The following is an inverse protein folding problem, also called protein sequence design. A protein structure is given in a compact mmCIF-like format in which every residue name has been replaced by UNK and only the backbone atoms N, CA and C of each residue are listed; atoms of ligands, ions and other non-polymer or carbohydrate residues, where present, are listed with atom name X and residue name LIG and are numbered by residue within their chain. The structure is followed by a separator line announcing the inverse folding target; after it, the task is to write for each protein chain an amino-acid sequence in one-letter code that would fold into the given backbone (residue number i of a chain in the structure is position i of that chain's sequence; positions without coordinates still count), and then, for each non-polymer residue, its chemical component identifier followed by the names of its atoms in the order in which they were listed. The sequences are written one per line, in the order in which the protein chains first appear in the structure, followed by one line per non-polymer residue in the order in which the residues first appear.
data_IF_245799456984
#
_entry.id   IF_245799456984
#
_cell.length_a   1.000
_cell.length_b   1.000
_cell.length_c   1.000
_cell.angle_alpha   90.00
_cell.angle_beta   90.00
_cell.angle_gamma   90.00
#
_symmetry.space_group_name_H-M   'P 1'
#
loop_
_entity.id
_entity.type
_entity.pdbx_description
1 polymer ?
#
# COMPACT_ATOMS: atom_id res chain seq x y z
N UNK A 1 17.64 40.01 -9.21
CA UNK A 1 16.39 39.71 -8.27
C UNK A 1 15.69 38.91 -8.94
N UNK A 2 16.11 37.38 -8.84
CA UNK A 2 15.41 36.05 -9.77
C UNK A 2 13.62 36.06 -9.22
N UNK A 3 12.68 36.16 -9.61
CA UNK A 3 11.52 36.39 -9.63
C UNK A 3 10.87 35.07 -9.78
N UNK A 4 10.90 34.34 -8.44
CA UNK A 4 10.56 32.63 -8.16
C UNK A 4 9.45 32.69 -8.46
N UNK A 5 9.08 31.36 -9.02
CA UNK A 5 7.59 30.74 -9.35
C UNK A 5 6.72 30.30 -8.58
N UNK A 6 5.78 31.47 -8.18
CA UNK A 6 4.05 31.06 -7.14
C UNK A 6 4.20 29.49 -7.60
N UNK A 7 4.10 28.61 -8.51
CA UNK A 7 3.17 27.54 -9.05
C UNK A 7 4.60 26.34 -8.40
N UNK A 8 3.73 25.53 -7.50
CA UNK A 8 4.67 24.28 -6.96
C UNK A 8 5.76 23.75 -7.75
N UNK A 9 6.90 23.19 -7.92
CA UNK A 9 7.57 22.53 -8.08
C UNK A 9 7.18 20.87 -7.42
N UNK A 10 7.62 19.72 -8.12
CA UNK A 10 7.09 18.42 -7.71
C UNK A 10 8.31 17.63 -8.00
N UNK A 11 8.61 17.08 -7.32
CA UNK A 11 10.51 16.52 -7.40
C UNK A 11 9.96 15.09 -7.21
N UNK A 12 10.41 14.08 -8.20
CA UNK A 12 9.98 12.49 -8.07
C UNK A 12 8.28 12.22 -8.39
N UNK A 13 8.72 11.34 -9.94
CA UNK A 13 7.62 10.62 -10.51
C UNK A 13 7.27 9.04 -9.99
N UNK A 14 7.72 8.67 -9.26
CA UNK A 14 7.10 7.22 -8.72
C UNK A 14 6.13 7.65 -8.31
N UNK A 15 5.33 6.32 -7.99
CA UNK A 15 3.76 6.22 -7.67
C UNK A 15 3.33 7.36 -7.03
N UNK A 16 3.73 7.96 -6.02
CA UNK A 16 3.36 9.06 -5.16
C UNK A 16 3.53 10.48 -5.89
N UNK A 17 4.68 10.78 -6.84
CA UNK A 17 4.82 11.92 -7.12
C UNK A 17 3.71 12.01 -8.56
N UNK A 18 3.13 11.08 -9.11
CA UNK A 18 2.28 11.16 -10.01
C UNK A 18 0.85 11.46 -9.63
N UNK A 19 0.73 10.46 -8.63
CA UNK A 19 -0.68 11.39 -7.73
C UNK A 19 -0.71 12.89 -7.28
N UNK A 20 0.43 13.23 -6.70
CA UNK A 20 0.70 14.37 -6.68
C UNK A 20 0.14 15.62 -7.66
N UNK A 21 0.95 15.60 -8.64
CA UNK A 21 1.21 16.32 -9.84
C UNK A 21 -0.07 16.00 -10.69
N UNK A 22 -0.83 15.34 -10.98
CA UNK A 22 -1.84 15.02 -11.17
C UNK A 22 -2.99 15.31 -10.19
N UNK A 23 -3.37 15.07 -9.14
CA UNK A 23 -4.45 15.73 -8.14
C UNK A 23 -3.67 17.32 -7.56
N UNK A 24 -2.51 17.87 -8.09
CA UNK A 24 -2.72 19.37 -8.02
C UNK A 24 -3.00 20.10 -9.18
N UNK A 25 -2.61 19.21 -10.31
CA UNK A 25 -2.99 19.77 -11.40
C UNK A 25 -4.50 20.31 -11.65
N UNK A 26 -5.16 18.94 -11.44
CA UNK A 26 -6.90 18.83 -11.25
C UNK A 26 -7.91 19.61 -10.71
N UNK A 27 -6.99 20.30 -9.34
CA UNK A 27 -7.78 20.81 -8.20
C UNK A 27 -7.10 21.97 -7.41
N UNK A 28 -5.84 22.35 -7.97
CA UNK A 28 -4.98 23.85 -6.90
C UNK A 28 -4.63 24.58 -8.41
N UNK A 29 -4.29 24.33 -9.43
CA UNK A 29 -3.94 24.94 -10.86
C UNK A 29 -2.40 24.14 -11.19
N UNK A 30 -1.82 25.07 -11.66
CA UNK A 30 -0.40 24.95 -12.75
C UNK A 30 0.57 24.39 -11.59
N UNK A 31 1.32 23.15 -12.26
CA UNK A 31 2.63 23.02 -11.06
C UNK A 31 3.90 22.51 -12.85
N UNK A 32 5.16 22.35 -11.78
CA UNK A 32 5.98 22.08 -12.63
C UNK A 32 6.19 20.74 -11.84
N UNK A 33 7.11 19.35 -12.60
CA UNK A 33 7.44 18.56 -12.70
C UNK A 33 9.33 17.83 -12.50
N UNK A 34 9.68 17.31 -12.08
CA UNK A 34 11.11 17.17 -12.39
C UNK A 34 11.54 15.34 -11.68
N UNK A 35 11.87 14.85 -12.32
CA UNK A 35 12.96 13.47 -11.77
C UNK A 35 14.04 13.12 -12.71
N UNK A 36 15.08 12.63 -11.63
CA UNK A 36 16.29 12.28 -12.15
C UNK A 36 16.32 11.05 -13.01
N UNK A 37 15.21 10.34 -13.24
CA UNK A 37 15.10 9.31 -13.80
C UNK A 37 14.39 9.56 -15.09
N UNK A 38 15.37 9.72 -16.13
CA UNK A 38 14.51 10.40 -17.51
C UNK A 38 13.29 9.53 -18.14
N UNK A 39 13.72 7.92 -17.76
CA UNK A 39 12.70 7.13 -18.51
C UNK A 39 11.63 7.47 -17.51
N UNK A 40 11.44 7.15 -16.43
CA UNK A 40 10.23 7.81 -15.55
C UNK A 40 9.59 9.35 -15.99
N UNK A 41 10.33 10.40 -16.07
CA UNK A 41 9.87 11.49 -16.87
C UNK A 41 9.11 11.60 -18.00
N UNK A 42 9.71 10.49 -19.31
CA UNK A 42 9.47 10.49 -20.38
C UNK A 42 8.00 9.79 -20.51
N UNK A 43 8.26 8.54 -19.42
CA UNK A 43 7.03 8.17 -18.90
C UNK A 43 5.67 8.18 -18.68
N UNK A 44 6.14 9.40 -17.75
CA UNK A 44 4.78 10.04 -17.22
C UNK A 44 4.33 11.36 -18.32
N UNK A 45 5.23 11.85 -19.26
CA UNK A 45 5.17 12.89 -20.11
C UNK A 45 3.92 12.16 -21.09
N UNK A 46 4.58 10.86 -21.37
CA UNK A 46 3.48 10.45 -22.68
C UNK A 46 1.87 9.96 -21.83
N UNK A 47 1.88 9.97 -20.71
CA UNK A 47 0.73 9.38 -20.00
C UNK A 47 0.52 8.10 -19.80
N UNK A 48 1.83 7.40 -19.66
CA UNK A 48 2.02 6.09 -19.12
C UNK A 48 2.39 6.02 -17.59
N UNK A 49 1.00 5.99 -16.88
CA UNK A 49 0.79 6.13 -15.21
C UNK A 49 0.85 4.90 -14.45
N UNK A 50 0.54 4.99 -13.30
CA UNK A 50 0.08 3.63 -12.15
C UNK A 50 -1.37 3.53 -12.50
N UNK A 51 -1.24 1.65 -13.08
CA UNK A 51 -2.64 1.74 -13.63
C UNK A 51 -3.33 0.96 -12.82
N UNK A 52 -2.80 1.37 -11.17
CA UNK A 52 -3.94 1.04 -10.14
C UNK A 52 -4.59 2.19 -9.42
N UNK A 53 -4.13 2.53 -10.09
CA UNK A 53 -5.01 4.30 -9.21
C UNK A 53 -6.05 4.60 -10.35
N UNK A 54 -7.42 4.37 -9.67
CA UNK A 54 -8.50 4.61 -10.22
C UNK A 54 -8.38 6.18 -10.48
N UNK A 55 -8.74 6.62 -12.15
CA UNK A 55 -9.07 8.17 -12.79
C UNK A 55 -7.68 8.84 -12.94
N UNK A 56 -6.74 8.02 -12.53
CA UNK A 56 -5.18 9.35 -12.99
C UNK A 56 -5.00 8.98 -14.27
N UNK A 57 -5.23 8.55 -14.86
CA UNK A 57 -4.71 8.44 -16.46
C UNK A 57 -5.67 9.10 -17.02
N UNK A 58 -7.32 8.97 -16.72
CA UNK A 58 -8.19 10.44 -17.52
C UNK A 58 -7.75 11.39 -16.40
N UNK A 59 -7.59 11.61 -15.62
CA UNK A 59 -7.41 13.06 -14.74
C UNK A 59 -5.76 13.77 -15.54
N UNK A 60 -5.03 13.14 -15.77
CA UNK A 60 -3.94 13.48 -16.20
C UNK A 60 -4.19 13.87 -17.64
N UNK A 61 -5.10 13.39 -18.37
CA UNK A 61 -5.50 13.82 -20.21
C UNK A 61 -5.94 14.81 -19.70
N UNK A 62 -7.12 15.35 -18.78
CA UNK A 62 -7.68 16.32 -18.70
C UNK A 62 -6.74 17.45 -18.21
N UNK A 63 -6.18 17.38 -17.73
CA UNK A 63 -5.10 18.59 -16.85
C UNK A 63 -4.19 18.30 -17.14
N UNK A 64 -3.22 17.62 -18.08
CA UNK A 64 -1.78 17.78 -18.93
C UNK A 64 -1.38 19.23 -19.41
N UNK A 65 -2.25 19.91 -19.89
CA UNK A 65 -1.59 21.63 -19.65
C UNK A 65 -1.28 22.20 -19.13
N UNK A 66 -1.69 21.85 -17.62
CA UNK A 66 -1.22 22.50 -16.23
C UNK A 66 -0.19 21.82 -16.06
N UNK A 67 0.53 21.08 -16.38
CA UNK A 67 1.99 20.42 -15.80
C UNK A 67 2.64 20.89 -16.90
N UNK A 68 3.64 21.37 -15.75
CA UNK A 68 5.53 21.53 -17.10
C UNK A 68 6.31 20.62 -16.84
N UNK A 69 7.10 20.65 -17.63
CA UNK A 69 8.08 19.52 -17.61
C UNK A 69 9.90 20.47 -17.26
N UNK A 70 10.33 20.08 -16.53
CA UNK A 70 12.03 20.76 -16.39
C UNK A 70 12.77 20.04 -16.78
N UNK A 71 13.72 20.15 -17.72
CA UNK A 71 14.69 19.81 -18.87
C UNK A 71 16.05 19.33 -17.89
N UNK A 72 16.04 20.65 -16.98
CA UNK A 72 17.72 20.80 -15.89
C UNK A 72 17.18 20.71 -14.37
N UNK A 73 18.03 19.97 -13.69
CA UNK A 73 18.14 20.19 -12.60
C UNK A 73 18.13 22.32 -12.14
N UNK A 74 19.01 22.45 -12.85
CA UNK A 74 19.30 24.16 -12.76
C UNK A 74 17.93 24.99 -12.88
N UNK A 75 16.91 24.77 -13.66
CA UNK A 75 15.55 25.18 -13.22
C UNK A 75 14.95 25.19 -11.97
N UNK A 76 15.09 24.24 -11.33
CA UNK A 76 14.89 24.60 -9.45
C UNK A 76 15.01 25.71 -9.02
N UNK A 77 16.28 26.06 -9.55
CA UNK A 77 16.74 27.74 -8.94
C UNK A 77 15.28 28.93 -8.83
N UNK A 78 14.23 28.62 -9.73
CA UNK A 78 13.38 29.27 -9.92
C UNK A 78 12.00 28.97 -9.23
N UNK A 79 12.44 27.88 -8.40
CA UNK A 79 10.81 27.55 -7.79
C UNK A 79 11.11 28.13 -5.99
N UNK A 80 10.30 28.67 -5.71
CA UNK A 80 9.95 28.75 -4.46
C UNK A 80 9.38 27.66 -3.26
N UNK A 81 8.61 27.14 -3.74
CA UNK A 81 8.14 25.90 -2.83
C UNK A 81 7.97 24.31 -3.99
N UNK A 82 8.85 23.68 -3.09
CA UNK A 82 9.35 22.12 -3.83
C UNK A 82 9.18 21.07 -3.26
N UNK A 83 8.16 20.46 -3.55
CA UNK A 83 7.58 18.71 -2.86
C UNK A 83 8.69 17.71 -3.49
N UNK A 84 8.96 17.22 -2.29
CA UNK A 84 9.62 16.50 -2.95
C UNK A 84 8.92 14.95 -2.25
N UNK A 85 8.73 14.06 -3.33
CA UNK A 85 7.63 12.87 -3.83
C UNK A 85 8.14 11.78 -3.91
N UNK A 86 9.67 11.08 -3.48
CA UNK A 86 10.09 9.93 -4.12
C UNK A 86 9.33 9.14 -3.06
N UNK A 87 9.20 8.00 -3.80
CA UNK A 87 8.76 6.66 -3.04
C UNK A 87 9.98 5.77 -2.54
N UNK A 88 9.98 5.91 -1.21
CA UNK A 88 11.15 5.35 -0.24
C UNK A 88 11.40 3.64 -1.33
N UNK A 89 12.89 3.70 -1.34
CA UNK A 89 12.74 2.45 -2.28
C UNK A 89 12.89 1.40 -0.96
N UNK A 90 12.83 0.05 -1.16
CA UNK A 90 12.73 -1.41 -0.61
C UNK A 90 14.01 -2.12 -0.89
N UNK A 91 14.98 -2.60 -0.14
CA UNK A 91 15.43 -3.48 -0.13
C UNK A 91 14.82 -4.90 -0.84
N UNK A 92 15.62 -6.37 -1.38
CA UNK A 92 15.19 -7.12 -1.21
C UNK A 92 14.20 -8.03 0.01
N UNK A 93 14.78 -7.92 1.04
CA UNK A 93 14.41 -7.95 2.64
C UNK A 93 13.02 -7.38 2.98
N UNK A 94 13.22 -6.32 2.24
CA UNK A 94 11.49 -5.18 2.47
C UNK A 94 11.87 -4.18 3.30
N UNK A 95 13.81 -3.92 3.68
CA UNK A 95 13.70 -2.69 4.73
C UNK A 95 13.82 -1.51 3.68
N UNK A 96 13.46 -0.47 4.16
CA UNK A 96 13.24 1.07 3.64
C UNK A 96 15.25 1.84 3.61
N UNK A 97 14.82 2.22 2.53
CA UNK A 97 16.25 3.05 2.14
C UNK A 97 16.00 4.49 2.32
N UNK A 98 16.23 4.65 3.51
CA UNK A 98 15.91 5.79 4.00
C UNK A 98 17.26 6.82 3.83
N UNK A 99 18.44 6.47 3.17
CA UNK A 99 19.79 7.03 3.04
C UNK A 99 19.56 7.48 1.63
N UNK A 100 19.07 6.64 0.48
CA UNK A 100 18.66 7.26 -0.67
C UNK A 100 17.79 8.77 -0.84
N UNK A 101 16.93 8.89 -0.15
CA UNK A 101 15.99 9.82 0.24
C UNK A 101 16.86 10.73 0.51
N UNK A 102 17.91 10.65 1.91
CA UNK A 102 18.83 11.42 2.19
C UNK A 102 19.84 12.41 1.28
N UNK A 103 20.36 11.23 0.50
CA UNK A 103 21.42 11.85 -0.69
C UNK A 103 21.02 12.33 -1.58
N UNK A 104 19.93 11.61 -2.34
CA UNK A 104 18.98 12.52 -2.95
C UNK A 104 19.03 14.05 -2.59
N UNK A 105 18.29 14.45 -1.39
CA UNK A 105 18.16 15.74 -1.46
C UNK A 105 19.67 16.58 -0.70
N UNK A 106 20.36 15.52 -0.39
CA UNK A 106 21.81 16.18 -0.51
C UNK A 106 22.49 16.97 -1.65
N UNK A 107 22.35 15.68 -2.82
CA UNK A 107 22.70 16.51 -4.41
C UNK A 107 21.90 17.22 -4.89
N UNK A 108 21.24 17.38 -4.59
CA UNK A 108 19.95 18.53 -5.41
C UNK A 108 20.10 19.87 -4.16
N UNK A 109 20.63 19.95 -3.05
CA UNK A 109 20.83 21.25 -1.91
C UNK A 109 21.44 21.94 -2.79
N UNK A 110 22.52 21.94 -4.01
CA UNK A 110 22.79 23.17 -4.35
C UNK A 110 21.89 24.16 -5.49
N UNK A 111 20.85 23.25 -5.91
CA UNK A 111 19.24 23.93 -6.45
C UNK A 111 18.35 24.24 -6.00
N UNK A 112 18.56 24.22 -4.80
CA UNK A 112 17.64 25.20 -3.82
C UNK A 112 17.59 26.36 -3.69
N UNK A 113 16.71 27.50 -3.99
CA UNK A 113 16.85 28.90 -4.03
C UNK A 113 16.95 29.18 -2.83
N UNK A 114 17.43 30.68 -2.79
CA UNK A 114 17.67 31.17 -1.42
C UNK A 114 15.93 31.63 -0.75
N UNK A 115 15.46 31.10 0.54
CA UNK A 115 14.30 31.45 1.19
C UNK A 115 13.26 30.48 0.55
N UNK A 116 13.87 29.41 0.01
CA UNK A 116 13.03 28.13 -0.27
C UNK A 116 12.36 27.53 0.86
N UNK A 117 10.49 26.98 -0.05
CA UNK A 117 10.30 26.14 0.80
C UNK A 117 10.17 24.81 0.16
N UNK A 118 10.52 23.74 1.27
CA UNK A 118 11.34 22.52 0.75
C UNK A 118 10.15 21.44 1.63
N UNK A 119 9.32 20.93 0.86
CA UNK A 119 8.12 20.44 1.38
C UNK A 119 8.74 18.81 1.42
N UNK A 120 8.93 17.55 1.84
CA UNK A 120 8.61 16.45 2.25
C UNK A 120 7.80 15.51 2.20
N UNK A 121 7.36 14.97 1.10
CA UNK A 121 6.12 14.29 1.35
C UNK A 121 6.57 12.63 1.24
N UNK A 122 7.50 12.68 0.97
CA UNK A 122 8.23 10.94 0.99
C UNK A 122 8.11 10.37 2.43
N UNK A 123 8.25 8.88 2.66
CA UNK A 123 7.93 8.96 3.65
C UNK A 123 8.94 8.42 4.23
N UNK A 124 9.29 8.43 5.55
CA UNK A 124 11.05 8.92 6.63
C UNK A 124 10.24 8.18 7.72
N UNK A 125 11.18 8.08 8.59
CA UNK A 125 11.80 7.68 9.79
C UNK A 125 11.77 8.64 10.92
N UNK A 126 11.27 8.64 12.08
CA UNK A 126 11.56 9.60 13.57
C UNK A 126 12.74 10.20 13.29
N UNK A 127 13.02 11.73 13.35
CA UNK A 127 14.19 12.09 13.31
C UNK A 127 14.96 12.99 11.95
N UNK A 128 14.38 11.92 10.89
CA UNK A 128 14.49 12.18 9.61
C UNK A 128 14.86 13.62 9.01
N UNK A 129 13.76 14.58 9.26
CA UNK A 129 14.17 16.15 9.54
C UNK A 129 14.97 16.76 9.98
N UNK A 130 14.85 16.39 11.20
CA UNK A 130 16.24 16.72 12.17
C UNK A 130 17.89 16.47 11.40
N UNK A 131 17.90 15.31 10.84
CA UNK A 131 19.26 15.05 10.17
C UNK A 131 19.01 15.57 9.20
N UNK A 132 18.36 15.84 8.39
CA UNK A 132 18.39 17.00 7.25
C UNK A 132 18.80 18.20 7.57
N UNK A 133 18.09 18.90 8.64
CA UNK A 133 18.33 20.33 9.06
C UNK A 133 19.84 19.99 9.67
N UNK A 134 20.88 19.33 10.28
CA UNK A 134 21.63 18.78 10.86
C UNK A 134 22.69 19.15 9.78
N UNK A 135 22.37 18.17 8.91
CA UNK A 135 23.81 17.05 8.45
C UNK A 135 23.67 17.79 6.56
N UNK A 136 22.36 18.47 6.48
CA UNK A 136 22.18 18.95 4.95
C UNK A 136 21.82 20.61 4.79
N UNK A 137 21.06 21.20 5.89
CA UNK A 137 20.70 22.67 5.84
C UNK A 137 21.36 22.96 6.89
N UNK A 138 22.58 22.97 7.41
CA UNK A 138 23.24 23.56 8.81
C UNK A 138 23.76 25.04 8.23
N UNK A 139 24.00 25.29 6.86
CA UNK A 139 24.50 26.27 6.48
C UNK A 139 22.91 27.27 5.28
N UNK A 140 21.97 26.76 5.88
CA UNK A 140 21.28 27.08 4.59
C UNK A 140 19.51 27.26 5.78
N UNK A 141 19.66 28.51 6.22
CA UNK A 141 19.14 28.69 7.95
C UNK A 141 17.70 29.61 7.19
N UNK A 142 18.00 30.26 5.79
CA UNK A 142 17.18 30.47 5.07
C UNK A 142 15.78 29.39 4.24
N UNK A 143 16.10 28.30 4.71
CA UNK A 143 15.35 26.99 3.67
C UNK A 143 14.11 26.72 5.03
N UNK A 144 13.03 27.04 4.57
CA UNK A 144 11.63 26.31 5.29
C UNK A 144 11.73 25.07 4.90
N UNK A 145 12.20 24.05 6.02
CA UNK A 145 11.68 22.51 5.72
C UNK A 145 10.70 22.51 6.27
N UNK A 146 9.73 21.71 5.70
CA UNK A 146 8.32 20.80 5.81
C UNK A 146 7.98 19.08 5.67
N UNK A 147 7.84 18.87 7.15
CA UNK A 147 7.57 17.32 6.47
C UNK A 147 6.00 17.35 6.05
N UNK A 148 5.65 16.90 5.13
CA UNK A 148 3.79 16.57 5.20
C UNK A 148 3.67 14.96 5.24
N UNK A 149 3.07 14.65 6.16
CA UNK A 149 2.52 12.93 5.91
C UNK A 149 1.85 12.59 5.01
N UNK A 150 2.37 11.31 4.49
CA UNK A 150 1.38 11.02 3.18
C UNK A 150 0.58 9.47 3.78
N UNK A 151 -0.42 9.46 4.13
CA UNK A 151 -1.60 8.98 4.19
C UNK A 151 -2.43 8.53 3.40
N UNK A 152 -2.06 8.06 1.67
CA UNK A 152 -3.01 7.84 0.89
C UNK A 152 -2.97 6.36 0.76
N UNK A 153 -4.05 6.02 0.51
CA UNK A 153 -4.15 4.76 0.51
C UNK A 153 -4.83 4.19 -1.52
N UNK A 154 -3.53 3.14 -1.44
CA UNK A 154 -3.23 2.51 -3.00
C UNK A 154 -4.95 2.21 -3.76
N UNK A 155 -5.14 2.96 -4.87
CA UNK A 155 -6.54 2.26 -5.56
C UNK A 155 -7.69 3.73 -5.18
N UNK A 156 -7.04 4.57 -4.63
CA UNK A 156 -8.12 5.23 -4.47
C UNK A 156 -7.03 6.78 -3.86
N UNK A 157 -5.98 6.97 -3.64
CA UNK A 157 -5.05 8.20 -4.00
C UNK A 157 -5.11 9.33 -4.17
N UNK A 158 -5.73 9.29 -5.58
CA UNK A 158 -5.72 10.35 -5.95
C UNK A 158 -7.07 11.23 -5.47
N UNK A 159 -8.01 10.39 -4.65
CA UNK A 159 -9.02 11.10 -4.70
C UNK A 159 -8.78 12.09 -3.42
N UNK A 160 -8.03 10.76 -2.41
CA UNK A 160 -7.77 11.27 -1.10
C UNK A 160 -6.49 12.57 -0.87
N UNK A 161 -5.59 12.58 -1.98
CA UNK A 161 -5.34 14.09 -2.53
C UNK A 161 -6.15 15.18 -2.29
N UNK A 162 -6.97 14.81 -3.60
CA UNK A 162 -7.90 15.76 -3.68
C UNK A 162 -8.79 16.24 -2.97
N UNK A 163 -9.44 15.54 -1.75
CA UNK A 163 -10.52 15.70 -0.80
C UNK A 163 -9.61 15.39 0.76
N UNK A 164 -8.77 15.32 1.28
CA UNK A 164 -7.99 15.46 2.17
C UNK A 164 -9.10 15.63 3.36
N UNK A 165 -9.12 14.85 4.46
CA UNK A 165 -10.28 15.00 5.61
C UNK A 165 -9.53 15.99 6.92
N UNK A 166 -7.79 15.78 6.42
CA UNK A 166 -7.04 16.36 7.24
C UNK A 166 -5.49 16.01 6.72
N UNK A 167 -4.78 17.22 7.12
CA UNK A 167 -3.12 16.64 6.44
C UNK A 167 -2.64 17.24 7.83
N UNK A 168 -1.69 16.39 8.67
CA UNK A 168 -0.27 16.70 9.18
C UNK A 168 0.98 17.24 9.00
N UNK A 169 1.06 18.04 9.59
CA UNK A 169 2.31 19.32 9.21
C UNK A 169 3.56 18.47 10.25
N UNK A 170 4.93 18.35 10.11
CA UNK A 170 5.82 18.73 10.76
C UNK A 170 6.73 19.82 10.19
N UNK A 171 7.47 20.52 11.65
CA UNK A 171 7.74 21.80 11.34
C UNK A 171 8.42 22.72 12.25
N UNK A 172 9.37 22.78 12.50
CA UNK A 172 10.24 23.88 13.61
C UNK A 172 9.93 25.20 13.60
N UNK A 173 9.32 26.08 14.34
CA UNK A 173 9.17 27.24 14.96
C UNK A 173 8.70 28.08 13.69
N UNK A 174 8.70 27.90 12.21
CA UNK A 174 8.81 28.76 11.31
C UNK A 174 7.70 29.23 10.33
N UNK A 175 7.81 30.29 9.46
CA UNK A 175 6.55 30.66 8.67
C UNK A 175 6.33 29.56 7.93
N UNK A 176 4.86 29.04 8.41
CA UNK A 176 4.26 28.21 7.61
C UNK A 176 4.11 28.52 5.77
N UNK A 177 4.67 27.50 5.41
CA UNK A 177 4.33 28.11 3.82
C UNK A 177 2.88 28.36 2.94
N UNK A 178 2.57 29.29 2.25
CA UNK A 178 1.18 30.18 2.39
C UNK A 178 0.60 28.79 0.99
N UNK A 179 1.68 28.42 0.28
CA UNK A 179 1.65 27.16 -0.79
C UNK A 179 0.14 26.13 0.62
N UNK A 180 0.59 25.72 1.09
CA UNK A 180 -0.08 24.77 2.16
C UNK A 180 -1.63 25.45 2.31
N UNK A 181 -1.86 26.27 1.86
CA UNK A 181 -2.81 26.95 2.23
C UNK A 181 -4.31 26.72 1.23
N UNK A 182 -3.53 26.18 0.18
CA UNK A 182 -4.66 25.67 -0.76
C UNK A 182 -5.13 24.31 -0.32
N UNK A 183 -4.96 23.60 0.74
CA UNK A 183 -5.29 22.24 1.03
C UNK A 183 -6.58 22.76 2.22
N UNK A 184 -7.92 22.56 1.44
CA UNK A 184 -9.11 23.26 1.87
C UNK A 184 -9.79 21.88 3.22
N UNK A 185 -8.75 21.96 3.76
CA UNK A 185 -9.38 20.76 5.28
C UNK A 185 -8.73 21.00 6.18
N UNK A 186 -8.91 20.22 7.63
CA UNK A 186 -8.20 20.64 8.98
C UNK A 186 -6.78 20.17 8.99
N UNK A 187 -6.09 20.93 9.15
CA UNK A 187 -4.32 20.94 9.63
C UNK A 187 -3.80 20.55 11.13
N UNK A 188 -3.15 19.74 11.29
CA UNK A 188 -2.29 19.61 12.13
C UNK A 188 -0.88 20.20 12.10
N UNK A 189 -0.42 21.09 13.28
CA UNK A 189 0.78 21.60 12.74
C UNK A 189 1.78 20.66 14.15
N UNK A 190 2.85 19.83 14.01
CA UNK A 190 3.31 19.60 15.27
C UNK A 190 4.97 19.68 15.18
N UNK A 191 5.49 19.65 15.97
CA UNK A 191 7.26 19.23 15.52
C UNK A 191 7.37 18.14 14.60
N UNK A 192 8.73 18.11 14.30
CA UNK A 192 8.94 16.81 13.18
C UNK A 192 8.82 15.69 13.92
N UNK A 193 9.35 15.35 15.03
CA UNK A 193 8.92 14.44 15.55
C UNK A 193 7.95 13.52 15.49
N UNK A 194 7.14 14.12 15.87
CA UNK A 194 5.40 14.12 15.84
C UNK A 194 4.60 13.82 14.55
N UNK A 195 5.13 14.85 14.06
CA UNK A 195 4.66 14.38 12.65
C UNK A 195 4.71 12.74 12.14
N UNK A 196 6.81 12.55 12.05
CA UNK A 196 7.13 11.27 11.23
C UNK A 196 6.44 9.87 12.17
N UNK A 197 6.36 9.94 13.63
CA UNK A 197 5.83 8.88 14.12
C UNK A 197 3.87 8.83 14.01
N UNK A 198 3.40 9.77 13.39
CA UNK A 198 2.06 9.76 13.33
C UNK A 198 1.79 8.67 12.30
N UNK A 199 2.29 8.65 11.71
CA UNK A 199 2.97 7.97 10.37
C UNK A 199 3.00 6.46 11.03
N UNK A 200 4.09 5.88 11.42
CA UNK A 200 4.14 4.64 12.07
C UNK A 200 3.00 4.26 13.34
N UNK A 201 2.30 5.52 13.91
CA UNK A 201 1.08 5.23 15.00
C UNK A 201 0.10 4.25 14.05
N UNK A 202 -0.02 5.27 13.34
CA UNK A 202 -1.53 4.50 12.00
C UNK A 202 -1.34 3.33 11.51
N UNK A 203 -0.02 2.42 11.34
CA UNK A 203 0.26 1.61 11.06
C UNK A 203 0.68 0.34 11.72
N UNK A 204 1.17 0.88 13.10
CA UNK A 204 1.42 -0.27 14.32
C UNK A 204 -0.32 -0.24 14.93
N UNK A 205 -1.26 0.98 14.53
CA UNK A 205 -2.98 1.15 14.88
C UNK A 205 -3.33 -0.52 14.09
N UNK A 206 -3.10 -0.29 12.67
CA UNK A 206 -3.68 -1.04 11.85
C UNK A 206 -3.29 -2.94 11.89
N UNK A 207 -1.54 -3.00 12.47
CA UNK A 207 -1.27 -4.14 12.70
C UNK A 207 -2.01 -4.69 13.81
N UNK A 208 -2.11 -3.93 15.01
CA UNK A 208 -2.46 -4.39 16.27
C UNK A 208 -3.84 -5.07 15.71
N UNK A 209 -4.61 -4.35 15.32
CA UNK A 209 -6.35 -4.72 14.78
C UNK A 209 -6.20 -5.82 14.21
N UNK A 210 -5.70 -6.06 12.94
CA UNK A 210 -5.48 -7.62 12.35
C UNK A 210 -4.70 -8.80 13.60
N UNK A 211 -4.18 -8.44 14.09
CA UNK A 211 -3.37 -9.18 15.00
C UNK A 211 -4.13 -9.59 16.44
N UNK A 212 -4.95 -8.75 16.87
CA UNK A 212 -5.99 -9.07 17.49
C UNK A 212 -6.98 -9.71 17.16
N UNK A 213 -7.61 -9.93 15.64
CA UNK A 213 -8.79 -10.29 15.03
C UNK A 213 -8.02 -11.94 15.15
N UNK A 214 -7.19 -11.99 14.56
CA UNK A 214 -6.17 -13.51 14.30
C UNK A 214 -5.91 -14.31 15.51
N UNK A 215 -5.94 -13.36 16.37
CA UNK A 215 -5.08 -13.89 18.17
C UNK A 215 -7.02 -13.94 18.46
N UNK A 216 -7.97 -13.44 18.19
CA UNK A 216 -9.44 -13.97 18.76
C UNK A 216 -9.80 -15.19 18.00
N UNK A 217 -9.83 -15.04 16.51
CA UNK A 217 -10.08 -16.44 15.85
C UNK A 217 -9.36 -17.29 15.73
N UNK A 218 -8.04 -17.40 16.80
CA UNK A 218 -7.98 -18.45 17.19
C UNK A 218 -8.44 -18.94 18.43
N UNK A 219 -8.53 -18.21 19.19
CA UNK A 219 -9.25 -18.24 20.59
C UNK A 219 -10.81 -19.22 20.22
N UNK A 220 -11.78 -18.55 19.64
CA UNK A 220 -12.82 -18.74 19.05
C UNK A 220 -12.70 -20.70 18.42
N UNK A 221 -11.92 -20.70 18.15
CA UNK A 221 -11.38 -22.15 17.02
C UNK A 221 -10.98 -23.45 18.34
N UNK A 222 -10.06 -22.46 19.43
CA UNK A 222 -9.83 -23.54 20.64
C UNK A 222 -10.92 -23.91 20.84
N UNK A 223 -11.75 -23.19 21.57
CA UNK A 223 -13.51 -23.44 22.04
C UNK A 223 -14.75 -23.32 21.04
N UNK A 224 -14.58 -24.34 20.19
CA UNK A 224 -15.90 -24.36 19.32
C UNK A 224 -16.06 -22.96 18.65
N UNK A 225 -16.11 -21.85 18.71
CA UNK A 225 -16.76 -20.92 18.41
C UNK A 225 -16.18 -20.53 17.44
N UNK A 226 -17.08 -19.18 16.94
CA UNK A 226 -17.24 -18.61 15.22
C UNK A 226 -16.58 -16.87 15.85
N UNK A 227 -15.50 -16.44 15.40
CA UNK A 227 -15.20 -15.35 15.26
C UNK A 227 -16.12 -14.30 14.47
N UNK A 228 -16.32 -14.74 13.05
CA UNK A 228 -17.33 -14.15 12.52
C UNK A 228 -18.28 -13.61 12.90
N UNK A 229 -18.89 -14.62 13.71
CA UNK A 229 -20.25 -13.95 14.45
C UNK A 229 -20.09 -12.83 15.82
N UNK A 230 -18.81 -12.38 16.14
CA UNK A 230 -18.42 -11.64 17.02
C UNK A 230 -18.39 -10.30 16.09
N UNK A 231 -17.97 -10.27 14.90
CA UNK A 231 -17.12 -9.09 13.61
C UNK A 231 -18.37 -7.78 14.34
N UNK A 232 -20.00 -8.56 13.84
CA UNK A 232 -20.86 -7.54 13.90
C UNK A 232 -20.85 -6.57 15.07
N UNK A 233 -21.14 -7.29 16.35
CA UNK A 233 -21.68 -6.98 17.33
C UNK A 233 -19.92 -5.73 18.12
N UNK A 234 -19.22 -6.63 17.70
CA UNK A 234 -17.34 -5.69 18.07
C UNK A 234 -17.23 -4.48 17.27
N UNK A 235 -18.44 -4.34 16.08
CA UNK A 235 -18.19 -3.07 15.63
C UNK A 235 -19.01 -2.03 16.06
N UNK A 236 -20.31 -2.72 17.03
CA UNK A 236 -21.02 -1.93 17.10
C UNK A 236 -20.56 -1.20 17.86
N UNK A 237 -19.74 -1.43 19.22
CA UNK A 237 -18.95 -0.92 20.21
C UNK A 237 -18.33 0.16 19.65
N UNK A 238 -18.36 1.63 20.46
CA UNK A 238 -18.12 3.10 20.07
C UNK A 238 -16.46 2.94 20.30
N UNK A 239 -16.16 1.99 21.27
CA UNK A 239 -14.89 1.86 21.64
C UNK A 239 -14.43 1.10 20.48
N UNK A 240 -14.26 0.39 19.60
CA UNK A 240 -14.09 -0.34 18.43
C UNK A 240 -14.20 0.49 17.23
N UNK A 241 -15.74 0.68 16.82
CA UNK A 241 -15.84 1.34 15.74
C UNK A 241 -16.35 1.03 14.46
N UNK A 242 -16.81 1.61 13.76
CA UNK A 242 -17.39 0.74 12.45
C UNK A 242 -16.58 0.61 11.35
N UNK A 243 -15.56 1.43 11.47
CA UNK A 243 -14.18 1.04 10.23
C UNK A 243 -13.31 0.39 11.25
N UNK A 244 -12.97 -0.32 11.78
CA UNK A 244 -11.99 -0.86 12.92
C UNK A 244 -11.49 -2.19 11.99
N UNK A 245 -10.01 -2.54 11.63
CA UNK A 245 -9.57 -3.38 10.65
C UNK A 245 -9.65 -4.71 11.47
N UNK A 246 -11.03 -5.10 12.33
CA UNK A 246 -10.67 -6.10 13.15
C UNK A 246 -11.58 -7.78 12.11
N UNK A 247 -11.07 -7.71 11.11
CA UNK A 247 -11.08 -9.12 10.49
C UNK A 247 -10.42 -10.13 10.05
N UNK A 248 -10.55 -11.14 10.97
CA UNK A 248 -9.46 -12.19 11.11
C UNK A 248 -9.16 -12.60 9.41
N UNK A 249 -7.74 -12.76 9.15
CA UNK A 249 -6.94 -12.78 7.82
C UNK A 249 -6.04 -14.18 7.52
N UNK A 250 -5.31 -14.66 6.71
CA UNK A 250 -3.98 -15.15 6.71
C UNK A 250 -2.78 -14.56 6.92
N UNK A 251 -3.16 -13.41 7.62
CA UNK A 251 -1.93 -12.63 8.02
C UNK A 251 -2.11 -11.05 7.03
N UNK A 252 -1.09 -10.58 7.94
CA UNK A 252 -0.90 -8.84 6.78
C UNK A 252 -0.61 -9.28 5.68
N UNK A 253 -1.31 -7.93 4.70
CA UNK A 253 -0.74 -8.69 3.32
C UNK A 253 -0.65 -6.93 2.97
N UNK A 254 0.18 -6.46 1.65
CA UNK A 254 0.92 -5.50 1.27
C UNK A 254 1.95 -4.79 1.96
N UNK A 255 2.68 -4.78 0.64
CA UNK A 255 4.42 -4.25 1.59
C UNK A 255 4.70 -3.30 2.14
N UNK A 256 3.81 -2.44 1.97
CA UNK A 256 4.13 -0.87 3.08
C UNK A 256 3.63 -1.04 4.44
N UNK A 257 2.95 -1.88 4.54
CA UNK A 257 2.50 -2.29 6.10
C UNK A 257 3.76 -3.32 6.66
N UNK A 258 4.05 -4.02 6.19
CA UNK A 258 5.26 -5.09 6.79
C UNK A 258 6.52 -4.31 6.85
N UNK A 259 6.70 -3.12 6.07
CA UNK A 259 7.68 -2.31 5.88
C UNK A 259 7.86 -1.32 7.02
N UNK A 260 6.82 -0.67 7.11
CA UNK A 260 6.75 0.05 8.40
C UNK A 260 6.97 -0.34 9.80
N UNK A 261 5.87 -1.87 9.94
CA UNK A 261 6.49 -2.77 11.08
C UNK A 261 7.57 -2.81 11.28
N UNK A 262 8.26 -3.23 10.31
CA UNK A 262 9.75 -3.68 10.79
C UNK A 262 11.15 -2.53 10.65
N UNK A 263 10.38 -1.42 9.96
CA UNK A 263 11.05 0.00 10.87
C UNK A 263 10.59 0.16 11.88
N UNK A 264 9.82 -0.23 12.81
CA UNK A 264 9.25 0.49 13.86
C UNK A 264 9.77 -0.60 15.40
N UNK A 265 10.06 -1.53 14.91
CA UNK A 265 10.39 -2.89 15.65
C UNK A 265 11.62 -2.18 15.58
N UNK A 266 12.87 -2.10 14.76
CA UNK A 266 14.07 -1.90 14.76
C UNK A 266 14.70 -0.53 15.70
N UNK A 267 13.28 0.63 15.52
CA UNK A 267 13.81 1.64 16.23
C UNK A 267 13.24 1.95 17.73
N UNK A 268 12.87 0.72 18.00
CA UNK A 268 12.66 0.64 19.72
C UNK A 268 13.63 0.63 20.08
N UNK A 269 14.10 1.03 21.16
CA UNK A 269 14.77 1.00 22.28
C UNK A 269 14.41 0.33 23.13
N UNK A 270 13.31 0.32 23.67
CA UNK A 270 12.80 -0.71 24.47
C UNK A 270 12.40 -2.28 24.62
N UNK A 271 13.09 -3.07 24.82
CA UNK A 271 13.20 -4.25 24.83
C UNK A 271 11.90 -5.08 24.57
N UNK A 272 10.98 -4.57 25.50
CA UNK A 272 9.57 -5.27 25.77
C UNK A 272 8.85 -4.84 24.60
N UNK A 273 9.05 -3.79 24.60
CA UNK A 273 7.95 -3.48 23.30
C UNK A 273 8.34 -4.16 21.97
N UNK A 274 9.64 -3.90 21.73
CA UNK A 274 10.30 -5.12 20.04
C UNK A 274 9.69 -6.38 20.21
N UNK A 275 9.53 -7.32 21.57
CA UNK A 275 9.29 -8.75 21.58
C UNK A 275 7.61 -8.30 21.63
N UNK A 276 7.40 -7.67 22.07
CA UNK A 276 5.29 -7.53 21.80
C UNK A 276 5.58 -7.27 19.94
N UNK A 277 5.54 -6.59 19.16
CA UNK A 277 5.94 -6.54 17.98
C UNK A 277 6.08 -7.90 17.53
N UNK A 278 7.10 -8.41 17.95
CA UNK A 278 7.96 -9.71 17.36
C UNK A 278 6.99 -10.66 16.93
N UNK A 279 6.60 -11.15 18.45
CA UNK A 279 5.29 -11.51 18.74
C UNK A 279 3.88 -12.11 18.27
N UNK A 280 3.58 -10.98 18.13
CA UNK A 280 2.39 -10.82 17.31
C UNK A 280 2.75 -11.03 15.80
N UNK A 281 4.22 -10.29 15.22
CA UNK A 281 4.81 -10.96 13.80
C UNK A 281 4.85 -12.14 13.29
N UNK A 282 4.79 -13.01 14.57
CA UNK A 282 5.25 -14.40 14.62
C UNK A 282 3.69 -15.06 14.64
N UNK A 283 2.94 -14.32 15.26
CA UNK A 283 1.26 -15.17 15.30
C UNK A 283 0.70 -15.24 13.87
N UNK A 284 0.96 -13.98 13.60
CA UNK A 284 0.30 -13.14 12.03
C UNK A 284 0.94 -14.14 10.79
N UNK A 285 2.50 -14.67 11.22
CA UNK A 285 3.43 -15.44 9.80
C UNK A 285 2.80 -16.68 10.39
N UNK A 286 2.01 -17.42 11.54
CA UNK A 286 1.73 -18.68 11.45
C UNK A 286 0.35 -19.07 11.30
N UNK A 287 -0.38 -17.92 10.63
CA UNK A 287 -1.74 -17.90 10.26
C UNK A 287 -1.76 -18.53 9.07
N UNK A 288 -0.53 -18.52 8.08
CA UNK A 288 -1.00 -19.09 6.79
C UNK A 288 -1.09 -20.83 6.98
N UNK A 289 -0.53 -21.32 8.13
CA UNK A 289 -0.60 -22.53 8.73
C UNK A 289 -2.21 -23.37 8.67
N UNK A 290 -2.87 -22.31 9.11
CA UNK A 290 -4.49 -23.10 8.57
C UNK A 290 -4.81 -23.31 6.96
N UNK A 291 -3.96 -22.74 6.22
CA UNK A 291 -4.44 -22.87 4.53
C UNK A 291 -3.28 -24.41 4.62
N UNK A 292 -2.37 -24.07 4.99
CA UNK A 292 -1.76 -25.52 4.78
C UNK A 292 -2.56 -27.15 5.43
N UNK A 293 -2.64 -26.70 6.43
CA UNK A 293 -3.26 -27.62 7.47
C UNK A 293 -4.65 -28.45 6.58
N UNK A 294 -5.94 -27.73 6.00
CA UNK A 294 -6.75 -27.66 5.09
C UNK A 294 -6.06 -28.32 3.47
N UNK A 295 -5.36 -27.42 3.37
CA UNK A 295 -4.60 -28.44 1.70
C UNK A 295 -4.47 -29.70 2.09
N UNK A 296 -3.57 -29.86 3.35
CA UNK A 296 -3.03 -31.32 3.28
C UNK A 296 -3.89 -32.30 3.91
N UNK A 297 -5.08 -31.74 4.88
CA UNK A 297 -6.50 -33.02 4.80
C UNK A 297 -6.89 -32.96 3.49
N UNK A 298 -7.32 -32.44 2.40
CA UNK A 298 -7.77 -32.76 1.69
C UNK A 298 -6.40 -33.25 0.64
N UNK A 299 -5.33 -33.13 0.39
CA UNK A 299 -4.52 -34.01 -0.12
C UNK A 299 -4.23 -35.30 -0.28
N UNK A 300 -4.81 -35.73 1.57
CA UNK A 300 -4.44 -37.51 2.27
C UNK A 300 -5.94 -37.77 1.57
N UNK A 301 -6.73 -36.77 0.85
CA UNK A 301 -8.18 -38.14 0.03
C UNK A 301 -7.93 -38.09 -1.13
N UNK A 302 -7.38 -36.70 -1.76
CA UNK A 302 -6.65 -36.85 -3.37
C UNK A 302 -5.69 -36.37 -3.65
N UNK A 303 -5.15 -36.81 -5.01
CA UNK A 303 -3.81 -36.14 -5.70
C UNK A 303 -3.83 -34.99 -6.01
N UNK A 304 -3.89 -33.51 -5.59
CA UNK A 304 -3.69 -32.56 -5.92
C UNK A 304 -2.46 -31.90 -7.02
N UNK A 305 -2.76 -32.00 -7.80
CA UNK A 305 -1.14 -31.76 -8.57
C UNK A 305 -1.48 -29.97 -9.14
N UNK A 306 -2.67 -29.95 -9.30
CA UNK A 306 -3.12 -28.56 -10.23
C UNK A 306 -3.85 -27.58 -9.03
N UNK A 307 -3.14 -26.50 -8.98
CA UNK A 307 -4.02 -25.06 -8.42
C UNK A 307 -4.32 -24.29 -9.12
N UNK A 308 -5.77 -23.95 -8.78
CA UNK A 308 -6.54 -22.71 -9.23
C UNK A 308 -6.96 -21.28 -8.26
N UNK A 309 -5.64 -20.36 -8.50
CA UNK A 309 -5.96 -19.31 -7.78
C UNK A 309 -6.67 -18.14 -8.06
N UNK A 310 -7.94 -17.97 -7.36
CA UNK A 310 -8.75 -16.90 -7.79
C UNK A 310 -9.07 -15.75 -7.01
N UNK A 311 -8.64 -14.48 -7.71
CA UNK A 311 -8.30 -13.43 -6.91
C UNK A 311 -6.86 -13.48 -6.55
N UNK A 312 -6.03 -12.90 -7.13
CA UNK A 312 -4.99 -12.74 -6.84
C UNK A 312 -4.06 -11.54 -6.17
N UNK A 313 -5.55 -10.54 -6.13
CA UNK A 313 -4.75 -9.43 -5.44
C UNK A 313 -4.98 -9.52 -4.07
N UNK A 314 -4.64 -9.07 -3.14
CA UNK A 314 -5.11 -8.59 -1.90
C UNK A 314 -6.20 -8.15 -1.67
N UNK A 315 -6.65 -7.12 -2.55
CA UNK A 315 -8.05 -6.34 -2.52
C UNK A 315 -8.61 -6.22 -3.84
N UNK A 316 -10.09 -6.21 -3.76
CA UNK A 316 -10.41 -5.53 -5.42
C UNK A 316 -9.92 -4.20 -5.82
N UNK A 317 -9.62 -3.25 -4.99
CA UNK A 317 -9.29 -1.79 -5.48
C UNK A 317 -8.19 -1.57 -6.11
N UNK A 318 -7.00 -2.61 -5.72
CA UNK A 318 -5.58 -2.39 -6.09
C UNK A 318 -5.24 -3.57 -6.47
N UNK A 319 -4.24 -3.49 -7.72
CA UNK A 319 -3.78 -4.82 -7.87
C UNK A 319 -2.19 -5.20 -6.82
N UNK A 320 -2.03 -5.52 -6.10
CA UNK A 320 -0.31 -6.37 -5.39
C UNK A 320 -0.92 -7.81 -5.25
N UNK A 321 -0.31 -8.90 -6.19
CA UNK A 321 -0.45 -10.24 -6.17
C UNK A 321 1.44 -10.35 -4.86
N UNK A 322 1.94 -9.62 -5.25
CA UNK A 322 3.74 -9.62 -3.79
C UNK A 322 3.14 -9.31 -2.46
N UNK A 323 3.74 -10.20 -1.99
CA UNK A 323 3.61 -9.51 -0.57
C UNK A 323 2.06 -9.99 0.64
N UNK A 324 1.54 -10.90 -0.11
CA UNK A 324 0.93 -11.74 0.72
C UNK A 324 1.32 -12.97 1.15
N UNK A 325 0.17 -13.64 2.73
CA UNK A 325 0.88 -14.88 2.85
C UNK A 325 0.38 -15.74 2.29
N UNK A 326 -0.60 -15.78 0.98
CA UNK A 326 -0.73 -16.55 0.25
C UNK A 326 0.34 -16.81 -1.07
N UNK A 327 0.72 -15.63 -1.78
CA UNK A 327 1.37 -15.70 -2.32
C UNK A 327 2.56 -16.28 -2.00
N UNK A 328 3.60 -15.72 -1.27
CA UNK A 328 4.27 -16.35 -0.46
C UNK A 328 4.81 -17.99 -0.05
N UNK A 329 3.79 -18.28 0.45
CA UNK A 329 3.49 -20.37 0.44
C UNK A 329 3.15 -20.30 -0.91
N UNK A 330 2.49 -20.32 -2.07
CA UNK A 330 1.94 -21.00 -3.23
C UNK A 330 3.21 -20.92 -4.13
N UNK A 331 3.94 -19.67 -4.04
CA UNK A 331 5.32 -19.52 -4.77
C UNK A 331 6.38 -20.50 -4.78
N UNK A 332 6.44 -20.92 -3.30
CA UNK A 332 7.56 -21.62 -2.65
C UNK A 332 6.89 -23.18 -2.51
N UNK A 333 5.62 -22.88 -2.92
CA UNK A 333 5.61 -24.64 -2.65
C UNK A 333 6.13 -25.54 -3.90
N UNK A 334 6.58 -26.71 -3.25
CA UNK A 334 7.06 -27.40 -4.33
C UNK A 334 6.35 -28.67 -5.10
N UNK A 335 5.18 -28.77 -4.16
CA UNK A 335 3.99 -29.84 -4.37
C UNK A 335 3.32 -29.14 -5.30
N UNK A 336 3.27 -28.02 -5.95
CA UNK A 336 2.39 -27.37 -6.74
C UNK A 336 3.02 -28.21 -7.95
N UNK A 337 2.81 -28.79 -8.87
CA UNK A 337 2.76 -29.26 -10.30
C UNK A 337 2.46 -28.23 -10.99
N UNK A 338 1.52 -27.48 -11.09
CA UNK A 338 1.03 -26.21 -11.99
C UNK A 338 -0.11 -25.39 -11.19
N UNK A 339 0.35 -24.05 -11.24
CA UNK A 339 -0.11 -22.98 -10.59
C UNK A 339 -1.33 -22.47 -11.55
N UNK A 340 -2.42 -22.27 -12.15
CA UNK A 340 -3.65 -21.44 -12.54
C UNK A 340 -3.94 -20.08 -11.56
N UNK A 341 -3.86 -18.83 -12.06
CA UNK A 341 -3.89 -17.87 -11.34
C UNK A 341 -5.03 -16.91 -12.58
N UNK A 342 -6.42 -16.87 -11.92
CA UNK A 342 -7.01 -15.62 -12.36
C UNK A 342 -7.53 -14.28 -11.80
N UNK A 343 -7.94 -13.62 -12.47
CA UNK A 343 -8.40 -12.29 -11.87
C UNK A 343 -9.52 -11.64 -12.30
N UNK A 344 -10.81 -11.32 -11.78
CA UNK A 344 -11.82 -10.99 -12.32
C UNK A 344 -11.82 -9.32 -12.77
N UNK A 345 -10.48 -8.60 -11.80
CA UNK A 345 -10.74 -7.19 -11.98
C UNK A 345 -9.06 -6.95 -12.74
N UNK A 346 -8.32 -7.58 -12.61
CA UNK A 346 -7.08 -7.46 -13.03
C UNK A 346 -6.40 -7.86 -14.61
N UNK A 347 -6.06 -7.73 -14.95
CA UNK A 347 -4.59 -8.10 -16.26
C UNK A 347 -3.52 -8.30 -15.37
N UNK A 348 -3.67 -9.66 -15.11
CA UNK A 348 -2.39 -10.37 -14.92
C UNK A 348 -1.24 -10.46 -15.70
N UNK A 349 0.53 -10.07 -15.23
CA UNK A 349 0.78 -10.38 -16.14
C UNK A 349 1.96 -11.44 -15.86
N UNK A 350 2.33 -12.10 -17.16
CA UNK A 350 3.32 -13.34 -17.43
C UNK A 350 4.30 -13.49 -16.08
N UNK A 351 4.21 -14.56 -14.88
CA UNK A 351 5.53 -14.53 -13.74
C UNK A 351 5.53 -16.75 -14.32
N UNK A 352 5.49 -16.39 -12.58
CA UNK A 352 5.84 -17.78 -12.44
C UNK A 352 4.56 -19.06 -12.47
N UNK A 353 3.00 -18.70 -13.08
CA UNK A 353 2.09 -19.38 -13.05
C UNK A 353 1.65 -18.87 -14.73
N UNK A 354 0.57 -20.24 -15.01
CA UNK A 354 -0.38 -19.91 -16.06
C UNK A 354 -1.67 -18.94 -15.88
N UNK A 355 -1.58 -17.97 -16.73
CA UNK A 355 -2.95 -17.13 -16.77
C UNK A 355 -3.79 -17.57 -17.17
N UNK A 356 -4.98 -17.48 -16.43
CA UNK A 356 -6.64 -17.98 -17.06
C UNK A 356 -7.14 -16.77 -17.59
N UNK A 357 -7.58 -16.26 -18.73
CA UNK A 357 -7.76 -15.35 -19.09
C UNK A 357 -9.65 -15.24 -19.41
N UNK A 358 -9.85 -16.40 -19.47
CA UNK A 358 -11.89 -16.95 -19.67
C UNK A 358 -11.76 -18.02 -18.68
N UNK A 359 -12.66 -18.28 -17.58
CA UNK A 359 -12.65 -19.10 -16.75
C UNK A 359 -13.59 -20.25 -17.41
N UNK A 360 -14.49 -19.91 -18.25
CA UNK A 360 -15.34 -20.24 -19.51
C UNK A 360 -14.57 -21.93 -20.13
N UNK A 361 -12.90 -21.58 -20.11
CA UNK A 361 -12.30 -22.08 -20.88
C UNK A 361 -11.35 -23.21 -20.20
N UNK A 362 -11.47 -23.08 -19.23
CA UNK A 362 -10.84 -23.95 -18.21
C UNK A 362 -11.29 -25.32 -17.88
N UNK A 363 -10.31 -26.47 -18.21
CA UNK A 363 -10.95 -27.84 -18.76
C UNK A 363 -9.32 -28.37 -17.82
N UNK A 364 -9.49 -28.16 -16.63
CA UNK A 364 -8.72 -29.77 -15.76
C UNK A 364 -9.24 -29.89 -14.87
N UNK A 365 -8.90 -31.11 -14.73
CA UNK A 365 -9.49 -31.98 -13.84
C UNK A 365 -8.08 -32.35 -12.40
N UNK A 366 -8.95 -32.51 -11.44
CA UNK A 366 -8.09 -32.81 -9.84
C UNK A 366 -7.50 -31.20 -9.60
N UNK A 367 -8.34 -30.25 -9.08
CA UNK A 367 -7.38 -28.99 -9.31
C UNK A 367 -8.07 -29.01 -7.94
N UNK A 368 -7.31 -28.33 -6.78
CA UNK A 368 -7.49 -27.16 -5.80
C UNK A 368 -7.83 -25.80 -6.32
N UNK A 369 -8.88 -25.40 -5.53
CA UNK A 369 -9.63 -23.77 -6.30
C UNK A 369 -8.70 -23.14 -5.00
N UNK A 370 -8.25 -22.30 -4.85
CA UNK A 370 -7.67 -21.37 -3.74
C UNK A 370 -8.81 -20.15 -3.96
N UNK A 371 -10.04 -19.81 -3.39
CA UNK A 371 -10.53 -18.47 -3.82
C UNK A 371 -10.50 -17.47 -2.63
N UNK A 372 -9.90 -16.13 -3.17
CA UNK A 372 -9.98 -14.84 -2.97
C UNK A 372 -11.57 -14.11 -2.67
N UNK A 373 -11.45 -13.39 -3.96
CA UNK A 373 -12.45 -13.10 -4.34
C UNK A 373 -12.70 -13.27 -6.19
N UNK A 374 -14.05 -12.96 -6.78
CA UNK A 374 -14.54 -12.94 -7.64
C UNK A 374 -15.78 -11.91 -7.96
N UNK A 375 -15.99 -11.69 -9.43
CA UNK A 375 -17.26 -11.05 -9.47
C UNK A 375 -18.37 -12.16 -9.57
N UNK A 376 -19.90 -11.54 -9.55
CA UNK A 376 -20.89 -12.29 -8.93
C UNK A 376 -21.22 -13.31 -10.49
N UNK A 377 -20.52 -12.42 -11.65
CA UNK A 377 -21.00 -13.78 -12.56
C UNK A 377 -19.85 -14.91 -12.68
N UNK A 378 -18.68 -14.81 -12.56
CA UNK A 378 -16.99 -15.48 -12.37
C UNK A 378 -17.54 -16.69 -11.16
N UNK A 379 -17.94 -16.19 -10.00
CA UNK A 379 -18.34 -17.21 -9.30
C UNK A 379 -19.22 -18.01 -9.49
N UNK A 380 -21.01 -17.66 -10.64
CA UNK A 380 -21.43 -18.63 -11.28
C UNK A 380 -20.72 -19.79 -11.94
N UNK A 381 -19.46 -19.70 -12.86
CA UNK A 381 -18.77 -19.95 -13.72
C UNK A 381 -17.93 -21.24 -12.82
N UNK A 382 -17.72 -20.75 -11.46
CA UNK A 382 -16.32 -21.36 -11.08
C UNK A 382 -17.45 -22.52 -9.96
N UNK A 383 -18.71 -22.07 -10.04
CA UNK A 383 -19.80 -23.56 -9.59
C UNK A 383 -20.28 -24.61 -10.12
N UNK A 384 -20.17 -23.82 -12.15
CA UNK A 384 -20.24 -24.92 -12.84
C UNK A 384 -19.00 -25.76 -12.67
N UNK A 385 -17.49 -25.11 -12.96
CA UNK A 385 -16.63 -25.86 -12.82
C UNK A 385 -16.44 -26.81 -11.80
N UNK A 386 -16.50 -26.34 -10.46
CA UNK A 386 -16.65 -27.45 -9.14
C UNK A 386 -17.80 -28.81 -9.48
N UNK A 387 -18.95 -28.28 -9.93
CA UNK A 387 -19.57 -29.09 -10.12
C UNK A 387 -19.67 -30.46 -11.45
N UNK A 388 -19.18 -30.11 -12.53
CA UNK A 388 -18.23 -30.59 -13.56
C UNK A 388 -17.37 -31.30 -13.45
N UNK A 389 -16.58 -31.12 -12.68
CA UNK A 389 -14.90 -31.70 -12.11
C UNK A 389 -14.93 -32.51 -11.24
N UNK A 390 -15.79 -31.79 -9.65
CA UNK A 390 -15.94 -32.51 -8.47
C UNK A 390 -14.22 -31.93 -8.01
N UNK A 391 -14.01 -30.21 -8.01
CA UNK A 391 -13.39 -29.87 -7.65
C UNK A 391 -13.01 -29.63 -5.96
N UNK A 392 -12.43 -29.76 -5.00
CA UNK A 392 -12.00 -28.95 -3.88
C UNK A 392 -12.20 -27.18 -3.66
N UNK A 393 -12.79 -27.27 -3.32
CA UNK A 393 -12.80 -25.69 -2.56
C UNK A 393 -12.20 -25.11 -1.59
N UNK A 394 -10.84 -24.30 -1.27
CA UNK A 394 -10.61 -23.48 -0.05
C UNK A 394 -11.18 -21.74 -0.24
N UNK A 395 -11.84 -21.57 0.87
CA UNK A 395 -12.46 -20.22 0.62
C UNK A 395 -11.57 -19.53 1.71
N UNK A 396 -10.88 -18.51 1.18
CA UNK A 396 -10.08 -17.50 1.94
C UNK A 396 -10.76 -16.31 1.92
N UNK A 397 -11.68 -16.05 1.20
CA UNK A 397 -12.76 -14.55 1.19
C UNK A 397 -12.54 -13.91 2.51
N UNK A 398 -12.72 -12.97 3.06
CA UNK A 398 -12.55 -12.55 4.01
C UNK A 398 -14.62 -12.59 4.83
N UNK A 399 -15.36 -12.19 2.93
CA UNK A 399 -16.54 -12.06 3.72
C UNK A 399 -17.45 -13.01 2.83
N UNK A 400 -17.03 -14.87 2.50
CA UNK A 400 -17.73 -15.69 3.05
C UNK A 400 -18.73 -15.65 1.35
N UNK A 401 -18.38 -14.85 0.21
CA UNK A 401 -19.14 -14.88 -0.47
C UNK A 401 -19.43 -15.66 -1.32
N UNK A 402 -18.45 -17.10 -1.34
CA UNK A 402 -18.48 -18.27 -2.54
C UNK A 402 -19.49 -18.77 -1.41
N UNK A 403 -19.25 -19.08 -0.44
CA UNK A 403 -20.31 -20.20 0.88
C UNK A 403 -21.54 -19.86 0.82
N UNK A 404 -22.50 -18.89 0.24
CA UNK A 404 -23.24 -18.66 0.18
C UNK A 404 -24.03 -19.06 -1.75
N UNK A 405 -23.00 -19.18 -2.01
CA UNK A 405 -23.20 -19.97 -3.44
C UNK A 405 -23.08 -21.22 -3.75
N UNK A 406 -21.80 -21.96 -2.79
CA UNK A 406 -21.00 -23.01 -3.05
C UNK A 406 -20.54 -23.76 -1.60
N UNK A 407 -22.06 -24.22 -1.46
CA UNK A 407 -22.50 -24.91 0.30
C UNK A 407 -21.21 -26.01 0.84
N UNK A 408 -20.06 -26.36 0.00
CA UNK A 408 -19.17 -27.28 0.00
C UNK A 408 -18.15 -26.54 -0.33
N UNK A 409 -18.10 -25.74 0.12
CA UNK A 409 -16.53 -24.86 0.04
C UNK A 409 -16.10 -25.01 1.30
N UNK A 410 -15.01 -25.16 1.35
CA UNK A 410 -14.34 -25.67 3.09
C UNK A 410 -14.01 -23.46 3.10
N UNK A 411 -14.73 -23.27 4.17
CA UNK A 411 -13.77 -21.96 4.59
C UNK A 411 -12.79 -22.13 5.51
N UNK A 412 -11.81 -21.70 5.48
CA UNK A 412 -10.65 -21.36 6.22
C UNK A 412 -10.82 -20.63 7.25
N UNK A 413 -12.14 -20.27 7.74
CA UNK A 413 -11.97 -19.40 9.10
C UNK A 413 -13.03 -20.35 9.94
N UNK A 414 -13.76 -21.15 9.50
CA UNK A 414 -14.29 -22.57 9.93
C UNK A 414 -13.41 -23.20 10.76
#
# INVERSE_FOLDING_TARGET
MIVLNSKPLIIGLSHLGQIFSVGWASKYGKCSVFDTNNERLNAFKQGNLAKEERFLISSYKKNKNKISFLKDKKEILSYKNIFITIDTPIDHVGKPDYDYLFEFILNLKPCFPQESNIIIYSQVYPGFSRRLLKDVFVDRKDISLVYMVETLRLGNALHEFKYPKKIIFGIDKNKFPQILNKFSCKKFIFNYETAEIYKAAVNIYLFFSVSFANLIDNFCRENNSSYQDLVAPLRLDKRIGKYSYIQASLGISGGHLERDINSIENNFNNHISKKIIYYLKKNDQNRINLLKKKIKKISLNQTIGNVLWVGASYKKEAFSESNTPLSKYIFRNKNIQQLFVYDSFFNLKKKKYKIIKNLKEFNYKKVLIIFNYASLKDIKIIKRIVAKFNCAIIDISINSALRKIIKDSINIYD
#
